data_IF_196448709558
#
_entry.id   IF_196448709558
#
_cell.length_a   1.000
_cell.length_b   1.000
_cell.length_c   1.000
_cell.angle_alpha   90.00
_cell.angle_beta   90.00
_cell.angle_gamma   90.00
#
_symmetry.space_group_name_H-M   'P 1'
#
loop_
_entity.id
_entity.type
_entity.pdbx_description
1 polymer ?
#
# COMPACT_ATOMS: atom_id res chain seq x y z
N UNK A 1 41.63 -23.28 -10.74
CA UNK A 1 41.01 -22.30 -10.89
C UNK A 1 39.61 -23.14 -10.38
N UNK A 2 39.70 -22.29 -9.05
CA UNK A 2 38.02 -22.31 -8.46
C UNK A 2 36.52 -22.08 -9.41
N UNK A 3 36.15 -23.02 -9.16
CA UNK A 3 34.07 -22.54 -9.86
C UNK A 3 33.69 -21.42 -9.19
N UNK A 4 33.48 -20.30 -9.51
CA UNK A 4 32.68 -18.99 -9.32
C UNK A 4 31.11 -19.78 -8.58
N UNK A 5 30.79 -19.63 -7.39
CA UNK A 5 29.45 -20.32 -7.14
C UNK A 5 28.35 -19.90 -8.21
N UNK A 6 27.44 -20.38 -8.38
CA UNK A 6 26.08 -20.49 -9.20
C UNK A 6 25.42 -19.19 -8.45
N UNK A 7 24.82 -18.62 -9.23
CA UNK A 7 23.80 -17.26 -8.64
C UNK A 7 22.80 -17.72 -8.34
N UNK A 8 21.85 -17.36 -6.99
CA UNK A 8 20.87 -18.01 -6.53
C UNK A 8 19.87 -17.66 -7.73
N UNK A 9 18.82 -18.35 -7.78
CA UNK A 9 17.28 -18.23 -8.62
C UNK A 9 16.83 -16.63 -8.04
N UNK A 10 16.43 -16.56 -8.93
CA UNK A 10 16.23 -15.01 -9.36
C UNK A 10 14.25 -14.89 -8.57
N UNK A 11 13.98 -14.16 -7.07
CA UNK A 11 12.99 -14.47 -6.41
C UNK A 11 11.75 -14.51 -7.13
N UNK A 12 10.94 -15.60 -6.99
CA UNK A 12 9.02 -15.66 -7.37
C UNK A 12 8.63 -14.80 -6.70
N UNK A 13 8.09 -13.70 -7.48
CA UNK A 13 6.74 -12.88 -7.17
C UNK A 13 5.41 -13.69 -6.54
N UNK A 14 5.28 -12.66 -5.26
CA UNK A 14 4.36 -12.75 -4.23
C UNK A 14 3.10 -13.63 -5.23
N UNK A 15 2.17 -14.81 -5.37
CA UNK A 15 1.15 -15.21 -6.14
C UNK A 15 0.37 -14.03 -6.09
N UNK A 16 -0.95 -14.01 -6.75
CA UNK A 16 -1.81 -13.38 -6.71
C UNK A 16 -2.79 -14.40 -7.14
N UNK A 17 -4.27 -14.39 -5.79
CA UNK A 17 -5.21 -15.05 -6.24
C UNK A 17 -6.13 -14.26 -7.40
N UNK A 18 -6.71 -15.26 -8.28
CA UNK A 18 -7.53 -14.90 -9.65
C UNK A 18 -9.17 -14.55 -8.77
N UNK A 19 -9.23 -15.00 -7.97
CA UNK A 19 -10.41 -14.46 -7.15
C UNK A 19 -10.18 -13.44 -6.25
N UNK A 20 -9.25 -12.83 -5.74
CA UNK A 20 -9.22 -11.53 -5.42
C UNK A 20 -8.80 -10.32 -6.60
N UNK A 21 -9.21 -11.12 -8.01
CA UNK A 21 -8.83 -10.02 -9.29
C UNK A 21 -10.20 -9.71 -10.16
N UNK A 22 -11.43 -10.48 -9.30
CA UNK A 22 -12.84 -10.31 -9.57
C UNK A 22 -13.54 -9.03 -9.41
N UNK A 23 -13.68 -8.32 -9.86
CA UNK A 23 -14.22 -6.60 -9.36
C UNK A 23 -15.80 -6.82 -9.36
N UNK A 24 -16.18 -8.18 -9.21
CA UNK A 24 -17.85 -8.60 -8.65
C UNK A 24 -18.64 -6.87 -9.17
N UNK A 25 -18.75 -6.51 -10.20
CA UNK A 25 -19.35 -5.40 -10.86
C UNK A 25 -20.81 -6.30 -11.93
N UNK A 26 -21.70 -6.15 -10.77
CA UNK A 26 -23.31 -6.63 -10.84
C UNK A 26 -23.71 -5.35 -12.25
N UNK A 27 -22.72 -5.35 -13.61
CA UNK A 27 -23.66 -4.70 -14.48
C UNK A 27 -25.24 -4.70 -15.49
N UNK A 28 -25.60 -5.71 -15.10
CA UNK A 28 -26.95 -6.22 -15.31
C UNK A 28 -28.09 -5.17 -14.34
N UNK A 29 -27.83 -4.53 -13.69
CA UNK A 29 -28.86 -3.82 -12.79
C UNK A 29 -27.65 -2.29 -12.45
N UNK A 30 -28.58 -1.19 -11.56
CA UNK A 30 -27.88 0.05 -11.47
C UNK A 30 -26.85 -0.63 -10.79
N UNK A 31 -25.57 -0.19 -10.33
CA UNK A 31 -24.96 -0.07 -9.76
C UNK A 31 -25.03 0.62 -8.38
N UNK A 32 -25.28 -0.03 -7.42
CA UNK A 32 -25.93 0.38 -6.23
C UNK A 32 -24.91 1.70 -5.26
N UNK A 33 -25.58 2.43 -5.01
CA UNK A 33 -25.24 3.67 -4.13
C UNK A 33 -25.77 3.70 -2.61
N UNK A 34 -25.43 2.41 -1.67
CA UNK A 34 -25.74 2.52 -0.26
C UNK A 34 -25.15 3.57 0.25
N UNK A 35 -25.85 3.94 1.06
CA UNK A 35 -25.44 5.55 1.98
C UNK A 35 -24.39 5.15 2.55
N UNK A 36 -23.64 6.51 3.08
CA UNK A 36 -22.22 6.41 3.79
C UNK A 36 -21.70 5.64 5.11
N UNK A 37 -22.79 4.93 5.43
CA UNK A 37 -22.71 4.02 6.48
C UNK A 37 -22.75 2.38 6.08
N UNK A 38 -22.34 1.68 7.08
CA UNK A 38 -22.71 0.18 7.10
C UNK A 38 -23.68 -0.29 7.53
N UNK A 39 -24.74 -1.18 7.31
CA UNK A 39 -25.97 -1.53 7.54
C UNK A 39 -26.23 -3.24 8.00
N UNK A 40 -26.89 -3.93 8.53
CA UNK A 40 -26.63 -4.77 9.10
C UNK A 40 -27.74 -5.91 8.04
N UNK A 41 -28.42 -5.87 7.21
CA UNK A 41 -29.81 -5.81 6.44
C UNK A 41 -29.05 -5.96 5.06
N UNK A 42 -28.27 -5.63 4.55
CA UNK A 42 -27.96 -5.33 3.16
C UNK A 42 -26.10 -5.01 3.01
N UNK A 43 -25.51 -6.57 2.44
CA UNK A 43 -24.51 -6.71 2.01
C UNK A 43 -23.94 -4.79 0.87
N UNK A 44 -23.24 -4.39 1.73
CA UNK A 44 -22.85 -3.23 1.10
C UNK A 44 -21.02 -3.40 0.75
N UNK A 45 -19.83 -2.64 1.34
CA UNK A 45 -18.91 -2.55 1.08
C UNK A 45 -18.32 -3.84 2.00
N UNK A 46 -17.47 -4.79 1.22
CA UNK A 46 -16.80 -5.44 1.78
C UNK A 46 -15.31 -4.78 1.80
N UNK A 47 -14.45 -4.16 2.90
CA UNK A 47 -13.34 -3.61 2.98
C UNK A 47 -12.58 -4.65 2.79
N UNK A 48 -12.47 -5.64 3.27
CA UNK A 48 -11.67 -6.77 3.61
C UNK A 48 -11.12 -7.03 2.11
N UNK A 49 -12.31 -7.36 1.29
CA UNK A 49 -12.11 -7.97 -0.04
C UNK A 49 -11.91 -7.15 -0.93
N UNK A 50 -12.31 -5.97 -0.69
CA UNK A 50 -11.57 -4.76 -1.61
C UNK A 50 -9.95 -4.05 -1.67
N UNK A 51 -9.44 -4.28 -0.48
CA UNK A 51 -8.34 -4.41 -0.09
C UNK A 51 -7.42 -5.33 -0.81
N UNK A 52 -7.87 -6.08 -0.30
CA UNK A 52 -7.41 -7.80 -1.03
C UNK A 52 -7.11 -7.34 -2.42
N UNK A 53 -8.73 -6.77 -3.51
CA UNK A 53 -8.41 -6.31 -5.22
C UNK A 53 -7.47 -5.98 -5.24
N UNK A 54 -7.51 -4.20 -4.65
CA UNK A 54 -6.27 -3.42 -4.64
C UNK A 54 -5.11 -4.31 -5.23
N UNK A 55 -4.52 -4.34 -4.03
CA UNK A 55 -3.61 -4.78 -3.71
C UNK A 55 -2.94 -6.58 -4.93
N UNK A 56 -4.04 -7.27 -4.95
CA UNK A 56 -3.64 -7.91 -6.34
C UNK A 56 -3.82 -7.73 -7.33
N UNK A 57 -4.06 -6.56 -7.67
CA UNK A 57 -4.51 -5.80 -9.50
C UNK A 57 -3.04 -5.28 -8.95
N UNK A 58 -2.32 -4.08 -7.97
CA UNK A 58 -0.78 -3.88 -8.02
C UNK A 58 0.34 -4.65 -8.08
N UNK A 59 0.27 -6.15 -7.26
CA UNK A 59 0.95 -7.44 -7.87
C UNK A 59 0.98 -7.71 -9.13
N UNK A 60 -0.14 -7.54 -9.49
CA UNK A 60 -0.57 -7.97 -10.82
C UNK A 60 0.60 -7.30 -12.42
N UNK A 61 0.47 -6.02 -11.99
CA UNK A 61 0.71 -4.91 -12.96
C UNK A 61 2.13 -4.77 -12.67
N UNK A 62 2.83 -4.96 -11.43
CA UNK A 62 4.51 -4.81 -10.56
C UNK A 62 5.29 -6.11 -11.56
N UNK A 63 4.23 -7.41 -11.53
CA UNK A 63 4.91 -8.58 -12.19
C UNK A 63 5.34 -8.33 -13.84
N UNK A 64 4.10 -7.75 -14.40
CA UNK A 64 4.48 -7.17 -15.85
C UNK A 64 4.89 -6.23 -16.27
N UNK A 65 5.58 -5.66 -15.08
CA UNK A 65 6.51 -4.19 -15.76
C UNK A 65 7.93 -4.43 -15.84
N UNK A 66 8.35 -5.33 -14.85
CA UNK A 66 9.72 -5.56 -15.19
C UNK A 66 10.97 -5.08 -13.77
N UNK A 67 10.08 -4.52 -13.44
CA UNK A 67 10.49 -3.91 -11.85
C UNK A 67 10.21 -4.51 -10.40
N UNK A 68 11.46 -4.68 -9.96
CA UNK A 68 11.21 -5.38 -8.51
C UNK A 68 10.46 -4.88 -7.13
N UNK A 69 10.19 -4.01 -7.61
CA UNK A 69 9.68 -2.87 -6.02
C UNK A 69 8.77 -1.40 -7.10
N UNK A 70 7.96 -1.21 -6.46
CA UNK A 70 7.12 0.57 -6.48
C UNK A 70 7.16 0.75 -4.92
N UNK A 71 7.70 2.14 -5.15
CA UNK A 71 7.73 2.94 -4.27
C UNK A 71 7.24 4.48 -4.15
N UNK A 72 5.43 4.90 -3.65
CA UNK A 72 4.79 5.86 -4.00
C UNK A 72 4.78 6.95 -3.30
N UNK A 73 4.66 8.26 -3.41
CA UNK A 73 4.85 9.03 -2.58
C UNK A 73 3.06 9.75 -2.82
N UNK A 74 2.60 9.18 -3.84
CA UNK A 74 1.03 10.17 -4.05
C UNK A 74 0.06 9.12 -3.27
N UNK A 75 -0.91 10.07 -2.38
CA UNK A 75 -2.14 9.31 -1.59
C UNK A 75 -2.53 8.59 -1.95
N UNK A 76 -3.16 8.71 -3.22
CA UNK A 76 -4.09 7.66 -3.86
C UNK A 76 -3.36 6.24 -3.94
N UNK A 77 -2.26 6.59 -4.52
CA UNK A 77 -1.37 5.01 -4.77
C UNK A 77 -1.16 4.50 -3.47
N UNK A 78 -0.86 5.27 -2.58
CA UNK A 78 -0.76 4.55 -0.84
C UNK A 78 -2.03 4.57 -0.30
N UNK A 79 -3.23 5.10 -0.64
CA UNK A 79 -4.11 4.53 0.12
C UNK A 79 -5.21 3.12 -1.28
N UNK A 80 -4.57 3.22 -2.72
CA UNK A 80 -5.03 2.00 -2.89
C UNK A 80 -4.07 0.56 -2.54
N UNK A 81 -3.14 0.92 -2.08
CA UNK A 81 -2.21 -0.16 -1.89
C UNK A 81 -2.67 -0.66 -0.63
N UNK A 82 -2.32 0.40 0.49
CA UNK A 82 -2.25 0.19 1.86
C UNK A 82 -3.39 0.12 2.71
N UNK A 83 -4.72 0.46 1.77
CA UNK A 83 -6.40 0.76 2.21
C UNK A 83 -6.09 2.17 3.33
N UNK A 84 -4.96 2.80 3.67
CA UNK A 84 -4.97 3.77 5.00
C UNK A 84 -4.74 5.46 4.46
N UNK A 85 -5.50 5.90 5.34
CA UNK A 85 -5.37 7.34 5.01
C UNK A 85 -5.28 8.18 6.38
N UNK A 86 -4.50 9.44 5.93
CA UNK A 86 -4.60 10.12 7.42
C UNK A 86 -5.21 11.68 7.24
N UNK A 87 -5.82 11.85 6.22
CA UNK A 87 -7.07 13.30 5.80
C UNK A 87 -6.26 13.90 4.95
N UNK A 88 -6.73 14.55 4.22
CA UNK A 88 -6.73 15.35 2.90
C UNK A 88 -5.21 16.64 2.71
N UNK A 89 -5.01 17.12 4.52
CA UNK A 89 -4.14 17.33 4.55
C UNK A 89 -2.51 17.36 4.21
N UNK A 90 -2.60 15.93 4.00
CA UNK A 90 -1.53 15.39 3.45
C UNK A 90 -0.75 15.35 2.03
N UNK A 91 -1.51 15.18 1.35
CA UNK A 91 -1.69 15.19 -0.12
C UNK A 91 0.04 16.05 -0.75
N UNK A 92 0.19 17.26 -0.92
CA UNK A 92 1.16 18.36 -0.78
C UNK A 92 1.95 17.88 -0.16
N UNK A 93 2.03 17.63 0.63
CA UNK A 93 3.40 17.29 1.82
C UNK A 93 4.53 16.22 1.37
N UNK A 94 4.27 15.24 0.56
CA UNK A 94 5.02 14.05 0.56
C UNK A 94 5.37 13.00 2.22
N UNK A 95 4.42 13.62 2.82
CA UNK A 95 4.95 13.15 4.25
C UNK A 95 4.57 11.57 4.79
N UNK A 96 4.29 10.79 3.26
CA UNK A 96 4.22 9.56 4.06
C UNK A 96 4.36 8.98 2.45
N UNK A 97 5.25 7.53 2.47
CA UNK A 97 5.03 6.81 1.45
C UNK A 97 5.07 4.80 2.09
N UNK A 98 4.56 4.68 0.36
CA UNK A 98 4.27 3.23 0.66
C UNK A 98 5.17 2.34 -0.15
N UNK A 99 6.01 0.94 0.29
CA UNK A 99 6.79 0.46 -1.00
C UNK A 99 6.32 -1.29 -1.15
N UNK A 100 5.86 -1.50 -2.06
CA UNK A 100 5.83 -2.46 -2.42
C UNK A 100 6.80 -3.52 -3.14
N UNK A 101 6.98 -4.22 -2.52
CA UNK A 101 8.01 -5.19 -3.41
C UNK A 101 7.31 -6.10 -4.12
N UNK A 102 7.82 -7.36 -5.31
CA UNK A 102 7.24 -8.02 -5.82
C UNK A 102 6.97 -9.54 -4.63
N UNK A 103 7.97 -9.52 -4.05
CA UNK A 103 7.87 -10.83 -3.63
C UNK A 103 7.08 -10.55 -1.86
N UNK A 104 6.67 -9.43 -1.15
CA UNK A 104 6.67 -8.75 -0.11
C UNK A 104 5.43 -8.45 0.11
N UNK A 105 4.91 -8.27 1.59
CA UNK A 105 3.14 -7.30 1.80
C UNK A 105 4.12 -5.82 1.67
N UNK A 106 3.17 -5.17 1.40
CA UNK A 106 3.00 -3.29 1.39
C UNK A 106 3.57 -3.09 2.79
N UNK A 107 4.89 -1.96 2.75
CA UNK A 107 5.44 -1.06 3.74
C UNK A 107 4.79 -0.12 3.57
N UNK A 108 4.30 0.82 4.78
CA UNK A 108 3.97 1.69 5.32
C UNK A 108 4.92 3.19 5.71
N UNK A 109 5.38 3.85 5.35
CA UNK A 109 5.80 4.84 6.32
C UNK A 109 5.49 6.02 6.41
N UNK A 110 4.42 6.57 8.05
CA UNK A 110 3.37 7.32 8.14
C UNK A 110 3.96 8.10 8.78
N UNK A 111 3.56 9.51 8.99
CA UNK A 111 3.08 10.50 10.32
C UNK A 111 3.40 9.73 11.77
N UNK A 112 4.06 9.87 12.42
CA UNK A 112 4.63 9.09 13.78
C UNK A 112 3.14 8.78 14.83
N UNK A 113 2.22 9.62 15.14
CA UNK A 113 0.84 9.18 15.51
C UNK A 113 -0.04 8.38 14.15
N UNK A 114 0.43 8.87 13.36
CA UNK A 114 -0.75 8.00 12.15
C UNK A 114 -0.32 6.60 12.13
N UNK A 115 1.12 6.06 12.24
CA UNK A 115 1.79 5.26 12.03
C UNK A 115 1.58 4.35 13.10
N UNK A 116 1.20 4.80 14.71
CA UNK A 116 1.06 4.46 15.79
C UNK A 116 -0.78 3.99 15.80
N UNK A 117 -1.29 4.62 14.89
CA UNK A 117 -2.79 4.66 14.60
C UNK A 117 -3.14 3.46 13.99
N UNK A 118 -2.34 3.60 12.31
CA UNK A 118 -2.63 2.32 11.48
C UNK A 118 -2.49 1.27 12.08
N UNK A 119 -0.85 0.69 12.73
CA UNK A 119 -0.89 -0.23 13.81
C UNK A 119 -1.89 -1.31 14.70
N UNK A 120 -2.64 -0.13 14.99
CA UNK A 120 -3.53 -0.47 16.03
C UNK A 120 -4.86 -0.82 15.27
N UNK A 121 -5.52 -0.45 14.35
CA UNK A 121 -6.57 -0.41 13.21
C UNK A 121 -6.50 -0.79 12.08
N UNK A 122 -5.39 -1.09 11.55
CA UNK A 122 -5.45 -1.71 10.04
C UNK A 122 -4.76 -3.04 10.33
N UNK A 123 -5.77 -4.25 10.99
CA UNK A 123 -5.09 -5.49 11.37
C UNK A 123 -4.80 -5.99 10.25
N UNK A 124 -4.37 -5.94 8.97
CA UNK A 124 -4.66 -6.29 7.72
C UNK A 124 -2.94 -6.10 7.01
N UNK A 125 -2.36 -4.66 7.41
CA UNK A 125 -1.06 -4.59 7.08
C UNK A 125 -0.12 -5.40 8.60
N UNK A 126 1.09 -5.81 7.98
CA UNK A 126 2.10 -6.56 8.95
C UNK A 126 2.19 -5.38 9.82
N UNK A 127 2.69 -5.42 11.08
CA UNK A 127 2.39 -4.64 12.61
C UNK A 127 3.99 -4.00 12.08
N UNK A 128 4.98 -4.77 11.43
CA UNK A 128 6.76 -4.53 11.53
C UNK A 128 6.70 -3.70 10.08
N UNK A 129 5.80 -3.77 9.13
CA UNK A 129 5.72 -2.91 7.99
C UNK A 129 5.27 -1.54 8.33
N UNK A 130 4.54 -1.04 9.11
CA UNK A 130 4.00 0.32 9.72
C UNK A 130 5.01 0.53 10.53
N UNK A 131 5.48 1.90 9.56
CA UNK A 131 6.77 2.35 10.60
C UNK A 131 6.30 4.11 10.30
N UNK A 132 7.14 4.94 11.44
CA UNK A 132 7.12 6.69 11.71
C UNK A 132 8.49 6.45 10.14
N UNK A 133 7.51 7.76 9.48
CA UNK A 133 8.62 8.07 8.31
C UNK A 133 8.38 9.74 8.76
N UNK A 134 9.79 10.58 7.99
CA UNK A 134 9.53 11.79 7.88
C UNK A 134 10.85 11.80 6.67
N UNK A 135 10.04 11.85 5.07
CA UNK A 135 11.23 12.48 4.18
C UNK A 135 11.47 13.76 3.67
N UNK A 136 11.18 15.35 5.11
CA UNK A 136 11.72 16.46 5.01
C UNK A 136 10.57 17.42 4.26
N UNK A 137 9.24 16.40 3.94
CA UNK A 137 7.72 17.54 3.79
C UNK A 137 7.99 18.15 2.76
N UNK A 138 8.42 17.50 1.23
CA UNK A 138 9.44 18.70 0.39
C UNK A 138 9.64 19.91 0.57
N UNK A 139 11.06 19.65 1.41
CA UNK A 139 11.49 20.79 1.89
C UNK A 139 11.15 21.28 3.05
N UNK A 140 10.23 21.48 3.40
CA UNK A 140 9.66 22.39 4.51
C UNK A 140 10.60 22.41 5.84
N UNK A 141 11.45 20.71 6.12
CA UNK A 141 12.09 20.53 7.25
C UNK A 141 13.35 21.35 6.73
N UNK A 142 13.83 22.31 7.33
CA UNK A 142 14.94 22.96 6.72
C UNK A 142 16.08 22.04 7.29
N UNK A 143 17.26 22.28 6.45
CA UNK A 143 18.84 21.22 6.64
C UNK A 143 19.05 21.69 7.68
N UNK A 144 19.11 22.66 8.46
CA UNK A 144 19.76 22.99 9.77
C UNK A 144 18.96 21.81 11.22
N UNK A 145 17.60 21.37 10.57
CA UNK A 145 17.24 20.42 11.70
C UNK A 145 18.17 19.03 11.72
N UNK A 146 19.17 18.49 10.47
CA UNK A 146 19.55 17.96 10.79
C UNK A 146 18.92 16.37 10.06
N UNK A 147 18.09 16.52 9.71
CA UNK A 147 17.09 15.28 9.17
C UNK A 147 17.74 14.39 7.96
N UNK A 148 18.48 14.70 7.62
CA UNK A 148 18.89 14.63 6.33
C UNK A 148 21.15 14.33 6.06
N UNK A 149 21.38 14.72 7.73
CA UNK A 149 22.58 14.31 7.83
C UNK A 149 22.91 13.01 8.20
N UNK A 150 24.19 12.27 7.28
CA UNK A 150 24.32 11.11 6.94
C UNK A 150 25.20 11.15 8.32
#
# INVERSE_FOLDING_TARGET
>A
MAKKPARPPKPAFAPVDPDDLKPAHRWHRPLQAPGITQVDFEERIDFRRLHRYRLARTRRSLAKSGFGAMLCFDQHNIRYISSTVIGEWARDKLIRYTLLTGTGQPWLWDFGSAARHHKIYCPWLEEDHVRAGNPGMRGAIGPKVGLFEA
#
